data_IF_560724951645
#
_entry.id   IF_560724951645
#
_cell.length_a   1.000
_cell.length_b   1.000
_cell.length_c   1.000
_cell.angle_alpha   90.00
_cell.angle_beta   90.00
_cell.angle_gamma   90.00
#
_symmetry.space_group_name_H-M   'P 1'
#
loop_
_entity.id
_entity.type
_entity.pdbx_description
1 polymer ?
#
# COMPACT_ATOMS: atom_id res chain seq x y z
N UNK A 1 -34.68 8.10 -26.54
CA UNK A 1 -33.20 7.68 -26.32
C UNK A 1 -32.34 8.98 -26.24
N UNK A 2 -32.63 9.66 -26.59
CA UNK A 2 -31.11 10.82 -26.75
C UNK A 2 -30.45 11.13 -25.26
N UNK A 3 -31.68 11.58 -24.12
CA UNK A 3 -31.67 11.91 -22.63
C UNK A 3 -31.26 10.99 -21.75
N UNK A 4 -31.63 9.25 -21.91
CA UNK A 4 -31.33 8.22 -21.62
C UNK A 4 -29.57 8.28 -22.14
N UNK A 5 -29.06 8.37 -23.05
CA UNK A 5 -27.43 8.08 -23.53
C UNK A 5 -27.00 9.39 -22.85
N UNK A 6 -27.42 10.16 -23.04
CA UNK A 6 -26.31 11.61 -22.14
C UNK A 6 -26.19 11.52 -20.74
N UNK A 7 -27.39 11.04 -20.41
CA UNK A 7 -27.39 10.40 -18.42
C UNK A 7 -26.64 9.15 -18.20
N UNK A 8 -26.72 8.40 -19.31
CA UNK A 8 -25.15 7.06 -18.61
C UNK A 8 -24.01 7.99 -19.42
N UNK A 9 -23.99 8.33 -20.38
CA UNK A 9 -22.75 8.70 -20.66
C UNK A 9 -21.62 9.85 -19.55
N UNK A 10 -22.92 10.82 -18.45
CA UNK A 10 -22.20 11.52 -17.59
C UNK A 10 -22.05 10.46 -16.52
N UNK A 11 -22.92 9.72 -16.45
CA UNK A 11 -22.45 8.82 -15.23
C UNK A 11 -21.24 8.01 -15.22
N UNK A 12 -21.25 7.45 -16.45
CA UNK A 12 -19.84 6.54 -16.94
C UNK A 12 -18.48 7.76 -17.01
N UNK A 13 -18.89 9.12 -17.35
CA UNK A 13 -17.58 10.30 -17.11
C UNK A 13 -17.24 10.34 -15.36
N UNK A 14 -18.36 10.48 -14.45
CA UNK A 14 -18.11 10.31 -13.22
C UNK A 14 -17.59 9.07 -12.77
N UNK A 15 -18.24 8.11 -12.87
CA UNK A 15 -17.59 7.06 -12.39
C UNK A 15 -15.94 6.51 -12.71
N UNK A 16 -15.26 7.08 -14.09
CA UNK A 16 -13.97 7.23 -14.12
C UNK A 16 -13.14 8.06 -13.61
N UNK A 17 -13.76 8.93 -13.69
CA UNK A 17 -13.19 9.96 -12.96
C UNK A 17 -12.54 10.13 -11.39
N UNK A 18 -13.43 9.21 -10.74
CA UNK A 18 -13.38 9.28 -9.01
C UNK A 18 -12.47 7.43 -9.11
N UNK A 19 -12.41 6.96 -10.10
CA UNK A 19 -11.79 5.83 -10.28
C UNK A 19 -10.66 5.70 -10.53
N UNK A 20 -10.12 6.99 -11.17
CA UNK A 20 -8.97 7.69 -11.55
C UNK A 20 -8.31 8.17 -10.00
N UNK A 21 -9.22 9.07 -9.48
CA UNK A 21 -8.74 9.60 -8.07
C UNK A 21 -8.23 8.46 -7.12
N UNK A 22 -9.11 7.37 -7.16
CA UNK A 22 -8.42 6.01 -5.96
C UNK A 22 -7.49 6.01 -6.22
N UNK A 23 -7.32 5.79 -7.87
CA UNK A 23 -5.85 4.94 -7.88
C UNK A 23 -4.58 6.16 -7.87
N UNK A 24 -4.85 7.09 -7.81
CA UNK A 24 -3.39 8.04 -7.44
C UNK A 24 -3.49 8.03 -5.93
N UNK A 25 -4.88 8.37 -5.15
CA UNK A 25 -4.59 7.89 -3.70
C UNK A 25 -3.98 7.07 -2.94
N UNK A 26 -4.11 5.57 -3.59
CA UNK A 26 -3.66 4.54 -3.28
C UNK A 26 -2.18 4.17 -3.56
N UNK A 27 -1.85 4.86 -4.61
CA UNK A 27 -0.52 4.72 -4.63
C UNK A 27 0.25 5.78 -4.37
N UNK A 28 -0.09 6.80 -3.83
CA UNK A 28 0.31 7.52 -3.04
C UNK A 28 0.58 7.28 -1.87
N UNK A 29 -0.65 6.29 -0.93
CA UNK A 29 -0.41 5.82 0.37
C UNK A 29 0.66 4.92 0.51
N UNK A 30 0.80 3.96 -0.56
CA UNK A 30 1.52 3.05 -0.62
C UNK A 30 3.16 3.94 -0.37
N UNK A 31 3.13 4.83 -1.37
CA UNK A 31 4.47 5.73 -1.77
C UNK A 31 5.01 6.15 -0.18
N UNK A 32 3.81 6.69 0.10
CA UNK A 32 3.97 7.45 1.66
C UNK A 32 4.53 6.74 2.87
N UNK A 33 3.92 4.86 2.70
CA UNK A 33 3.90 3.92 3.27
C UNK A 33 5.95 3.22 3.33
N UNK A 34 6.41 3.43 2.42
CA UNK A 34 7.40 2.91 1.51
C UNK A 34 8.57 4.01 2.05
N UNK A 35 8.27 5.29 2.28
CA UNK A 35 9.10 6.95 2.74
C UNK A 35 8.92 6.14 4.49
N UNK A 36 7.87 5.89 4.69
CA UNK A 36 7.80 5.51 6.31
C UNK A 36 8.44 4.62 6.89
N UNK A 37 8.75 3.01 5.74
CA UNK A 37 9.58 2.16 6.58
C UNK A 37 10.76 2.57 6.28
N UNK A 38 11.36 3.12 5.35
CA UNK A 38 12.71 3.73 5.40
C UNK A 38 12.96 4.77 6.47
N UNK A 39 12.22 5.57 6.89
CA UNK A 39 12.39 6.62 8.01
C UNK A 39 12.34 5.70 9.48
N UNK A 40 12.13 4.59 9.61
CA UNK A 40 11.83 4.03 10.60
C UNK A 40 10.27 4.87 11.44
N UNK A 41 9.27 5.06 10.65
CA UNK A 41 8.34 6.35 10.88
C UNK A 41 6.91 5.51 11.29
N UNK A 42 7.27 5.10 13.17
CA UNK A 42 6.39 3.75 13.35
C UNK A 42 5.04 4.14 13.49
N UNK A 43 4.62 5.74 13.85
CA UNK A 43 3.56 6.43 14.22
C UNK A 43 2.87 6.03 12.35
N UNK A 44 3.15 6.60 11.64
CA UNK A 44 2.92 6.42 10.14
C UNK A 44 2.23 4.85 10.10
N UNK A 45 3.34 4.22 10.28
CA UNK A 45 2.70 2.22 9.82
C UNK A 45 1.71 1.98 10.75
N UNK A 46 1.28 2.77 11.98
CA UNK A 46 0.31 2.16 13.29
C UNK A 46 -0.90 3.01 12.63
N UNK A 47 -0.67 4.15 11.80
CA UNK A 47 -2.07 4.85 11.42
C UNK A 47 -2.57 4.05 10.01
N UNK A 48 -1.53 3.52 9.17
CA UNK A 48 -2.27 3.54 7.68
C UNK A 48 -2.36 1.46 8.00
N UNK A 49 -1.98 0.66 9.42
CA UNK A 49 -2.12 -0.29 9.22
C UNK A 49 -3.77 -0.67 9.60
N UNK A 50 -4.61 -1.74 9.22
CA UNK A 50 -5.27 -1.95 10.79
C UNK A 50 -5.13 -3.17 11.57
N UNK A 51 -5.56 -3.05 12.32
CA UNK A 51 -5.44 -4.33 13.33
C UNK A 51 -5.94 -5.56 13.43
N UNK A 52 -6.52 -6.08 11.77
CA UNK A 52 -6.64 -7.34 11.61
C UNK A 52 -5.73 -7.76 10.10
N UNK A 53 -4.47 -6.92 10.33
CA UNK A 53 -3.52 -6.67 9.09
C UNK A 53 -2.68 -8.08 9.40
N UNK A 54 -2.88 -9.00 7.93
CA UNK A 54 -2.13 -9.84 7.99
C UNK A 54 -0.55 -9.65 6.85
N UNK A 55 0.79 -9.74 7.16
CA UNK A 55 1.83 -10.27 6.05
C UNK A 55 2.35 -11.81 5.89
N UNK A 56 2.48 -12.29 4.89
CA UNK A 56 3.12 -13.21 4.73
C UNK A 56 4.40 -12.62 3.72
N UNK A 57 5.48 -13.04 4.57
CA UNK A 57 6.89 -12.85 4.43
C UNK A 57 7.35 -13.87 3.09
N UNK A 58 8.65 -13.79 2.63
CA UNK A 58 9.29 -14.53 1.48
C UNK A 58 9.73 -15.36 2.31
N UNK A 59 8.75 -16.05 3.90
CA UNK A 59 9.57 -17.37 3.83
C UNK A 59 8.48 -17.98 4.41
N UNK A 60 7.54 -17.71 3.58
CA UNK A 60 5.64 -17.74 4.41
C UNK A 60 5.77 -18.12 6.01
N UNK A 61 6.05 -17.25 6.58
CA UNK A 61 5.84 -17.07 7.89
C UNK A 61 4.76 -16.04 7.46
N UNK A 62 3.47 -15.75 8.81
CA UNK A 62 2.60 -15.06 9.06
C UNK A 62 3.01 -14.16 10.53
N UNK A 63 3.00 -12.77 9.89
CA UNK A 63 2.69 -11.75 10.90
C UNK A 63 1.81 -10.65 11.05
N UNK A 64 1.31 -10.52 12.26
CA UNK A 64 0.43 -9.03 12.77
C UNK A 64 1.06 -7.45 12.64
N UNK A 65 0.06 -6.78 12.85
CA UNK A 65 0.51 -5.42 13.05
C UNK A 65 1.16 -5.37 13.87
N UNK A 66 0.92 -5.89 15.25
CA UNK A 66 1.86 -5.43 16.62
C UNK A 66 3.71 -5.88 16.12
N UNK A 67 3.32 -7.21 15.67
CA UNK A 67 5.28 -7.49 15.45
C UNK A 67 5.50 -6.91 14.32
N UNK A 68 4.87 -6.28 13.17
CA UNK A 68 5.62 -5.67 12.34
C UNK A 68 5.78 -4.31 13.08
N UNK A 69 5.38 -3.76 13.48
CA UNK A 69 5.64 -2.04 14.45
C UNK A 69 7.02 -2.50 15.12
N UNK A 70 6.66 -3.40 15.99
CA UNK A 70 7.61 -3.99 17.19
C UNK A 70 9.39 -3.78 16.17
N UNK A 71 9.11 -4.72 15.17
CA UNK A 71 10.10 -4.70 14.76
C UNK A 71 10.84 -3.71 14.31
N UNK A 72 9.94 -2.65 13.40
CA UNK A 72 10.78 -1.57 13.35
C UNK A 72 11.18 -0.89 14.55
N UNK A 73 10.13 -0.79 15.78
CA UNK A 73 10.57 0.33 16.79
C UNK A 73 12.26 -0.18 17.45
N UNK A 74 12.02 -1.83 17.58
CA UNK A 74 13.50 -2.02 18.08
C UNK A 74 14.58 -2.46 17.61
N UNK A 75 14.50 -1.28 16.15
CA UNK A 75 15.64 -1.90 15.31
C UNK A 75 16.01 -3.16 14.27
N UNK A 76 15.18 -4.10 14.92
CA UNK A 76 15.29 -5.53 14.32
C UNK A 76 14.87 -5.43 12.55
N UNK A 77 13.91 -4.69 12.55
CA UNK A 77 13.88 -4.09 10.47
C UNK A 77 14.46 -2.68 10.48
N UNK A 78 15.42 -2.85 9.81
CA UNK A 78 16.10 -1.31 9.21
C UNK A 78 15.82 -1.15 8.17
N UNK A 79 15.28 -0.38 7.43
CA UNK A 79 15.49 -0.43 5.67
C UNK A 79 16.29 0.49 5.12
N UNK A 80 17.08 1.02 4.73
CA UNK A 80 17.97 2.23 4.12
C UNK A 80 17.41 2.35 2.80
N UNK A 81 16.67 1.37 1.70
CA UNK A 81 15.38 1.81 0.42
C UNK A 81 14.63 1.19 0.62
N UNK A 82 13.48 1.54 -0.23
CA UNK A 82 12.13 0.82 -0.92
C UNK A 82 11.86 1.59 -1.86
N UNK A 83 12.40 0.94 -2.86
CA UNK A 83 12.12 1.32 -4.21
C UNK A 83 10.48 0.81 -4.94
N UNK A 84 9.43 1.72 -4.90
CA UNK A 84 8.15 1.00 -5.48
C UNK A 84 8.40 1.39 -7.15
N UNK A 85 7.98 0.44 -8.14
CA UNK A 85 7.28 0.12 -9.55
C UNK A 85 6.61 -0.26 -10.16
N UNK A 86 6.07 -0.22 -11.44
CA UNK A 86 5.40 -1.33 -11.48
C UNK A 86 3.72 -1.01 -10.99
N UNK A 87 3.75 -0.24 -9.98
CA UNK A 87 2.24 0.08 -9.20
C UNK A 87 0.64 0.20 -10.34
N UNK A 88 -0.17 -1.11 -10.04
CA UNK A 88 -1.24 -0.66 -10.73
C UNK A 88 -2.19 -1.40 -9.33
N UNK A 89 -3.31 -0.59 -9.37
CA UNK A 89 -4.52 -0.88 -8.80
C UNK A 89 -5.85 -1.05 -9.56
N UNK A 90 -6.65 -1.93 -8.95
CA UNK A 90 -7.93 -2.64 -8.58
C UNK A 90 -8.29 -2.37 -7.82
N UNK A 91 -10.09 -1.64 -8.08
CA UNK A 91 -10.91 -1.55 -7.37
C UNK A 91 -11.93 -2.54 -6.87
N UNK A 92 -12.44 -3.01 -6.17
CA UNK A 92 -13.22 -3.77 -6.28
C UNK A 92 -14.12 -3.36 -4.70
N UNK A 93 -15.22 -2.62 -5.23
CA UNK A 93 -16.11 -1.53 -4.34
C UNK A 93 -15.11 -1.06 -3.06
N UNK A 94 -15.08 -1.42 -1.70
CA UNK A 94 -14.69 -0.82 -0.62
C UNK A 94 -13.30 -1.33 -1.00
N UNK A 95 -12.71 -2.43 -1.52
CA UNK A 95 -12.16 -2.90 -1.59
C UNK A 95 -10.86 -2.92 -2.80
N UNK A 96 -9.26 -2.60 -2.43
CA UNK A 96 -8.43 -2.43 -3.59
C UNK A 96 -7.96 -3.27 -3.38
N UNK A 97 -6.84 -4.18 -4.18
CA UNK A 97 -5.70 -4.73 -4.84
C UNK A 97 -4.74 -4.21 -5.59
N UNK A 98 -3.06 -3.66 -4.92
CA UNK A 98 -2.29 -2.84 -5.27
C UNK A 98 -0.88 -4.13 -5.48
N UNK A 99 -1.06 -4.14 -6.68
CA UNK A 99 0.41 -5.19 -7.10
C UNK A 99 1.44 -3.81 -7.62
N UNK A 100 2.98 -4.47 -7.44
CA UNK A 100 3.91 -3.77 -7.71
C UNK A 100 4.91 -4.41 -7.83
N UNK A 101 6.34 -3.75 -8.22
CA UNK A 101 7.58 -4.66 -8.00
C UNK A 101 8.22 -3.98 -6.41
N UNK A 102 8.99 -4.02 -5.46
CA UNK A 102 9.22 -3.20 -4.49
C UNK A 102 10.83 -3.41 -4.51
N UNK A 103 11.82 -2.72 -4.84
CA UNK A 103 13.04 -2.74 -4.37
C UNK A 103 13.96 -2.42 -3.10
N UNK A 104 14.06 -3.36 -2.03
CA UNK A 104 14.45 -3.19 -0.62
C UNK A 104 15.40 -3.08 -0.73
N UNK A 105 16.29 -2.31 0.35
CA UNK A 105 17.52 -2.70 1.01
C UNK A 105 17.57 -2.23 2.71
N UNK A 106 18.13 -3.69 2.71
CA UNK A 106 18.69 -2.53 4.62
C UNK A 106 18.57 -4.38 5.46
N UNK A 107 18.29 -4.30 6.44
CA UNK A 107 18.04 -5.63 7.22
C UNK A 107 16.85 -5.74 8.00
N UNK A 108 16.53 -7.08 7.65
CA UNK A 108 15.08 -7.57 8.39
C UNK A 108 15.52 -9.05 9.38
N UNK A 109 15.34 -8.36 10.64
CA UNK A 109 15.85 -10.04 11.51
C UNK A 109 17.40 -9.78 11.75
N UNK A 110 18.04 -8.77 11.35
CA UNK A 110 19.10 -8.79 11.60
C UNK A 110 20.24 -9.82 10.06
N UNK A 111 19.32 -9.71 9.12
CA UNK A 111 19.64 -10.24 7.97
C UNK A 111 19.43 -9.40 6.61
N UNK A 112 21.07 -8.96 5.83
CA UNK A 112 20.38 -8.22 4.64
C UNK A 112 19.55 -8.28 4.22
N UNK A 113 19.05 -7.82 3.11
CA UNK A 113 18.07 -7.82 2.28
C UNK A 113 18.19 -6.57 1.11
#
# INVERSE_FOLDING_TARGET
>A
AFVIALVLSLAALLGLAWAANVEDELKKLETDRAAAVVKGDVATLEKQTSDDYTLINVNGQMSGKSQMVDAFKSGKTKLTSDELSDMKVRVYGNTAVITGKATVKGTIGGKDV
#
